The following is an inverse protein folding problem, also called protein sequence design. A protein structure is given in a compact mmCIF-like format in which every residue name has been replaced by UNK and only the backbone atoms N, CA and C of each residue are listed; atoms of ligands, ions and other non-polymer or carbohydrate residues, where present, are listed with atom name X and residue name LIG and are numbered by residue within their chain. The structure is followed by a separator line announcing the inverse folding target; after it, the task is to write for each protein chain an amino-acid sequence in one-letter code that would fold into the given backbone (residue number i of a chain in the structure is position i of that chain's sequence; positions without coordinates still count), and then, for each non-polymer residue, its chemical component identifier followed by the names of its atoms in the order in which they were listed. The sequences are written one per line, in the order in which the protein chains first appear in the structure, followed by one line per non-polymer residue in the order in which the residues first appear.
data_IF_508787340675
#
_entry.id   IF_508787340675
#
_cell.length_a   1.000
_cell.length_b   1.000
_cell.length_c   1.000
_cell.angle_alpha   90.00
_cell.angle_beta   90.00
_cell.angle_gamma   90.00
#
_symmetry.space_group_name_H-M   'P 1'
#
loop_
_entity.id
_entity.type
_entity.pdbx_description
1 polymer ?
#
# COMPACT_ATOMS: atom_id res chain seq x y z
N UNK A 1 -6.27 -8.10 9.48
CA UNK A 1 -6.28 -8.41 10.94
C UNK A 1 -6.68 -6.77 11.10
N UNK A 2 -7.43 -6.43 12.39
CA UNK A 2 -7.78 -4.41 12.62
C UNK A 2 -6.69 -4.18 13.07
N UNK A 3 -5.89 -4.82 13.55
CA UNK A 3 -5.03 -4.06 14.85
C UNK A 3 -3.38 -4.05 13.77
N UNK A 4 -3.44 -4.10 12.97
CA UNK A 4 -2.34 -4.43 11.74
C UNK A 4 -2.69 -2.93 10.90
N UNK A 5 -4.56 -3.21 10.43
CA UNK A 5 -5.15 -1.89 9.78
C UNK A 5 -4.70 -0.85 10.47
N UNK A 6 -4.84 -0.49 11.74
CA UNK A 6 -4.85 0.32 12.74
C UNK A 6 -3.16 0.60 12.78
N UNK A 7 -2.99 -0.02 12.91
CA UNK A 7 -1.10 0.04 13.36
C UNK A 7 -0.11 0.87 12.03
N UNK A 8 -0.93 0.48 10.67
CA UNK A 8 -0.52 1.09 9.57
C UNK A 8 -1.06 2.12 9.62
N UNK A 9 -2.12 2.34 9.43
CA UNK A 9 -3.11 3.64 8.93
C UNK A 9 -2.51 4.73 10.23
N UNK A 10 -2.63 4.56 11.46
CA UNK A 10 -1.45 5.88 11.94
C UNK A 10 -0.40 6.01 11.92
N UNK A 11 0.93 4.93 11.58
CA UNK A 11 1.81 5.49 10.91
C UNK A 11 1.91 5.93 9.42
N UNK A 12 1.03 5.62 8.89
CA UNK A 12 0.56 6.99 7.62
C UNK A 12 0.51 8.18 7.64
N UNK A 13 -0.15 8.44 8.92
CA UNK A 13 -0.67 9.84 8.61
C UNK A 13 -1.56 10.11 8.28
N UNK A 14 -2.84 9.08 7.29
CA UNK A 14 -3.72 9.76 6.84
C UNK A 14 -3.93 11.17 7.16
N UNK A 15 -4.41 11.98 6.01
CA UNK A 15 -5.00 13.64 6.00
C UNK A 15 -6.23 13.39 4.51
N UNK A 16 -7.37 14.00 5.23
CA UNK A 16 -8.17 14.81 4.00
C UNK A 16 -7.81 15.27 3.11
N UNK A 17 -7.98 13.85 1.71
CA UNK A 17 -7.72 14.84 0.92
C UNK A 17 -6.27 13.97 -0.06
N UNK A 18 -5.39 12.95 0.79
CA UNK A 18 -4.39 12.47 0.77
C UNK A 18 -4.40 11.59 -0.86
N UNK A 19 -4.15 11.66 -1.03
CA UNK A 19 -3.73 10.60 -2.35
C UNK A 19 -2.96 9.74 -1.93
N UNK A 20 -3.47 7.99 -1.89
CA UNK A 20 -3.05 7.44 -1.41
C UNK A 20 -3.01 5.55 -1.95
N UNK A 21 -1.85 5.58 -2.12
CA UNK A 21 -1.60 3.93 -3.09
C UNK A 21 -1.16 3.02 -2.41
N UNK A 22 -2.19 2.01 -2.02
CA UNK A 22 -2.11 0.45 -1.57
C UNK A 22 -1.57 -0.38 -2.71
N UNK A 23 -0.75 -1.23 -1.43
CA UNK A 23 -0.02 -2.07 -2.51
C UNK A 23 -0.71 -3.57 -1.60
N UNK A 24 -1.43 -4.71 -2.40
CA UNK A 24 -1.93 -5.62 -2.00
C UNK A 24 -3.58 -5.38 -1.47
N UNK A 25 -4.53 -5.22 -1.96
CA UNK A 25 -5.74 -4.83 -2.02
C UNK A 25 -6.34 -6.11 -0.99
N UNK A 26 -6.05 -7.18 -1.08
CA UNK A 26 -6.94 -8.30 -0.63
C UNK A 26 -8.35 -8.22 -1.00
N UNK A 27 -9.31 -8.44 0.71
CA UNK A 27 -10.21 -7.95 0.93
C UNK A 27 -11.03 -7.29 0.61
N UNK A 28 -9.91 -6.26 0.25
CA UNK A 28 -10.30 -4.53 0.56
C UNK A 28 -10.94 -3.77 1.84
N UNK A 29 -10.24 -4.38 2.86
CA UNK A 29 -10.45 -3.77 4.41
C UNK A 29 -9.69 -2.85 4.74
N UNK A 30 -8.20 -2.24 4.31
CA UNK A 30 -7.64 -1.72 4.61
C UNK A 30 -7.23 0.02 3.36
N UNK A 31 -8.09 -0.31 2.08
CA UNK A 31 -8.40 0.22 1.17
C UNK A 31 -10.25 0.87 1.73
N UNK A 32 -10.98 0.06 2.60
CA UNK A 32 -12.15 0.86 2.85
C UNK A 32 -11.76 1.98 3.63
N UNK A 33 -11.14 1.31 4.89
CA UNK A 33 -10.69 2.43 6.27
C UNK A 33 -10.20 3.39 5.83
N UNK A 34 -9.21 3.31 4.79
CA UNK A 34 -7.93 4.41 3.92
C UNK A 34 -9.50 5.55 3.29
N UNK A 35 -10.39 5.22 2.54
CA UNK A 35 -11.20 6.26 1.83
C UNK A 35 -12.47 6.40 2.93
N UNK A 36 -12.53 5.77 4.18
CA UNK A 36 -13.11 6.35 5.52
C UNK A 36 -12.86 7.94 6.09
N UNK A 37 -11.04 7.72 6.17
CA UNK A 37 -10.45 8.49 6.44
C UNK A 37 -10.68 9.81 5.99
N UNK A 38 -10.68 9.91 4.53
CA UNK A 38 -10.98 11.25 3.33
C UNK A 38 -9.65 10.92 2.31
N UNK A 39 -9.14 10.15 2.51
CA UNK A 39 -8.09 9.60 1.10
C UNK A 39 -8.81 9.04 -0.44
N UNK A 40 -8.10 9.40 -1.07
CA UNK A 40 -8.31 9.14 -2.27
C UNK A 40 -7.32 7.72 -2.28
N UNK A 41 -7.82 6.65 -2.65
CA UNK A 41 -7.98 5.57 -2.83
C UNK A 41 -7.11 4.70 -4.19
N UNK A 42 -6.29 4.44 -4.31
CA UNK A 42 -6.09 3.44 -5.43
C UNK A 42 -4.98 2.35 -4.88
N UNK A 43 -5.53 0.99 -5.22
CA UNK A 43 -5.11 -0.15 -4.74
C UNK A 43 -4.66 -0.84 -5.55
N UNK A 44 -3.45 -1.71 -5.50
CA UNK A 44 -3.21 -2.71 -6.93
C UNK A 44 -3.18 -4.12 -6.65
N UNK A 45 -3.73 -5.37 -6.84
CA UNK A 45 -4.07 -6.24 -6.63
C UNK A 45 -3.34 -7.17 -7.63
N UNK A 46 -2.12 -8.39 -7.59
CA UNK A 46 -1.50 -8.94 -8.64
C UNK A 46 -2.25 -9.91 -8.59
N UNK A 47 -3.43 -10.87 -8.11
CA UNK A 47 -4.09 -11.68 -8.08
C UNK A 47 -5.11 -11.64 -8.73
N UNK A 48 -5.53 -11.81 -9.83
CA UNK A 48 -6.56 -11.58 -10.62
C UNK A 48 -7.51 -12.41 -10.14
N UNK A 49 -7.63 -13.47 -10.04
CA UNK A 49 -9.56 -13.91 -9.24
C UNK A 49 -9.63 -13.10 -8.00
N UNK A 50 -8.99 -12.72 -6.93
CA UNK A 50 -9.08 -11.42 -6.23
C UNK A 50 -9.19 -10.20 -6.26
N UNK A 51 -8.55 -10.06 -7.71
CA UNK A 51 -9.01 -8.59 -7.94
C UNK A 51 -10.13 -8.37 -8.07
N UNK A 52 -11.07 -9.33 -9.20
CA UNK A 52 -12.05 -9.54 -9.90
C UNK A 52 -13.28 -9.62 -8.78
N UNK A 53 -13.06 -10.38 -7.68
CA UNK A 53 -13.80 -10.94 -6.35
C UNK A 53 -13.93 -9.12 -5.61
N UNK A 54 -12.66 -8.53 -4.78
CA UNK A 54 -12.79 -7.54 -4.18
C UNK A 54 -13.16 -6.00 -5.10
N UNK A 55 -13.24 -6.11 -6.47
CA UNK A 55 -13.16 -4.80 -7.29
C UNK A 55 -15.16 -5.06 -7.17
N UNK A 56 -15.38 -6.76 -7.07
CA UNK A 56 -16.71 -6.69 -7.44
C UNK A 56 -17.46 -6.31 -6.34
N UNK A 57 -16.89 -6.79 -5.20
CA UNK A 57 -17.60 -6.66 -3.56
C UNK A 57 -17.30 -5.14 -3.58
N UNK A 58 -16.58 -4.14 -3.54
CA UNK A 58 -16.10 -2.57 -3.30
C UNK A 58 -17.19 -1.89 -3.91
N UNK A 59 -17.49 -2.38 -5.37
CA UNK A 59 -18.58 -1.58 -6.28
C UNK A 59 -20.00 -1.84 -5.22
N UNK A 60 -20.56 -3.17 -5.47
CA UNK A 60 -21.76 -3.78 -4.77
C UNK A 60 -22.37 -3.03 -3.50
N UNK A 61 -20.92 -2.97 -2.40
CA UNK A 61 -21.08 -1.97 -1.65
C UNK A 61 -21.29 -0.36 -1.37
N UNK A 62 -20.42 0.35 -2.79
CA UNK A 62 -21.12 1.67 -2.63
C UNK A 62 -19.86 2.38 -2.57
N UNK A 63 -18.54 1.23 -2.68
CA UNK A 63 -17.23 2.53 -2.64
C UNK A 63 -16.69 2.36 -3.55
N UNK A 64 -16.93 2.53 -4.77
CA UNK A 64 -16.57 2.61 -6.29
C UNK A 64 -15.38 3.20 -6.27
N UNK A 65 -15.47 4.59 -5.21
CA UNK A 65 -14.09 5.49 -5.60
C UNK A 65 -12.82 5.39 -5.31
N UNK A 66 -12.74 4.09 -4.59
CA UNK A 66 -11.51 3.07 -4.24
C UNK A 66 -11.35 2.62 -5.98
N UNK A 67 -10.20 2.70 -6.63
CA UNK A 67 -9.57 2.83 -7.93
C UNK A 67 -8.74 1.36 -7.73
N UNK A 68 -9.33 0.59 -8.11
CA UNK A 68 -9.09 -1.17 -8.18
C UNK A 68 -8.20 -1.35 -9.23
N UNK A 69 -6.77 -1.86 -9.07
CA UNK A 69 -5.54 -1.90 -10.21
C UNK A 69 -5.41 -3.04 -10.02
N UNK A 70 -4.76 -4.16 -11.17
CA UNK A 70 -4.62 -4.99 -11.70
C UNK A 70 -2.99 -5.19 -12.06
N UNK A 71 -1.94 -6.16 -11.07
CA UNK A 71 -0.81 -5.41 -11.48
C UNK A 71 -0.15 -6.16 -10.25
N UNK A 72 1.61 -5.52 -11.15
CA UNK A 72 2.47 -5.98 -9.96
C UNK A 72 2.81 -4.67 -9.17
N UNK A 73 2.54 -4.66 -7.89
CA UNK A 73 2.83 -3.88 -6.71
C UNK A 73 3.98 -3.13 -6.80
N UNK A 74 5.27 -3.93 -7.04
CA UNK A 74 6.46 -3.68 -7.03
C UNK A 74 6.59 -2.90 -8.21
N UNK A 75 6.03 -2.56 -9.49
CA UNK A 75 5.63 -1.46 -10.32
C UNK A 75 5.06 -0.07 -9.77
N UNK A 76 4.39 -0.10 -9.00
CA UNK A 76 3.28 0.85 -8.73
C UNK A 76 2.83 1.74 -9.57
N UNK A 77 2.46 2.51 -9.80
CA UNK A 77 1.32 3.26 -10.75
C UNK A 77 1.77 4.23 -11.65
N UNK A 78 2.63 3.94 -12.71
CA UNK A 78 2.89 5.67 -13.18
C UNK A 78 1.51 6.51 -13.26
N UNK A 79 0.88 6.00 -14.06
CA UNK A 79 -0.36 6.36 -14.36
C UNK A 79 -1.11 7.49 -13.38
N UNK A 80 -1.03 7.32 -11.86
CA UNK A 80 -1.93 7.70 -11.19
C UNK A 80 -0.68 8.47 -10.00
N UNK A 81 0.56 8.01 -10.30
CA UNK A 81 1.55 8.69 -9.50
C UNK A 81 1.94 10.45 -9.82
N UNK A 82 2.08 11.17 -8.77
CA UNK A 82 2.86 10.95 -7.71
C UNK A 82 1.64 10.77 -6.19
N UNK A 83 2.17 10.27 -5.05
CA UNK A 83 1.02 9.66 -4.54
C UNK A 83 2.09 10.61 -3.07
N UNK A 84 1.13 11.19 -2.39
CA UNK A 84 0.58 11.45 -0.89
C UNK A 84 1.52 10.56 -0.06
N UNK A 85 1.02 9.41 0.15
CA UNK A 85 1.43 7.87 1.18
C UNK A 85 0.97 6.94 0.19
N UNK A 86 2.06 5.93 0.50
CA UNK A 86 1.93 4.25 0.33
C UNK A 86 2.20 3.38 0.83
N UNK A 87 1.33 2.71 1.26
CA UNK A 87 0.90 1.40 1.91
C UNK A 87 1.34 0.24 1.44
N UNK A 88 1.91 -0.50 2.08
CA UNK A 88 2.71 -1.72 1.39
C UNK A 88 1.96 -2.86 2.82
N UNK A 89 1.07 -3.93 1.98
CA UNK A 89 0.19 -5.09 3.25
C UNK A 89 0.92 -6.31 2.89
N UNK A 90 2.40 -6.04 1.96
CA UNK A 90 3.09 -7.79 1.87
C UNK A 90 4.45 -7.04 2.44
N UNK A 91 5.33 -8.33 2.95
CA UNK A 91 6.08 -8.01 3.51
C UNK A 91 7.59 -8.42 2.05
N UNK A 92 8.08 -6.82 1.72
CA UNK A 92 9.10 -6.70 0.64
C UNK A 92 10.69 -7.13 1.20
N UNK A 93 10.85 -8.31 0.47
CA UNK A 93 12.04 -8.78 0.87
C UNK A 93 13.44 -7.74 -0.11
N UNK A 94 12.95 -7.17 -0.85
CA UNK A 94 13.62 -6.40 -1.47
C UNK A 94 13.00 -4.59 -1.55
N UNK A 95 13.64 -3.72 -1.37
CA UNK A 95 13.11 -3.00 -1.42
C UNK A 95 12.86 -2.16 -3.05
N UNK A 96 11.18 -1.62 -2.79
CA UNK A 96 10.66 -1.07 -3.75
C UNK A 96 10.73 -0.20 -4.17
N UNK A 97 11.98 0.10 -5.00
CA UNK A 97 12.48 1.84 -5.12
C UNK A 97 11.40 2.11 -6.26
N UNK A 98 10.81 1.57 -7.16
CA UNK A 98 9.78 2.54 -7.85
C UNK A 98 8.76 2.81 -6.84
N UNK A 99 8.31 2.53 -5.73
CA UNK A 99 7.42 2.94 -5.09
C UNK A 99 7.35 4.50 -4.69
N UNK A 100 8.92 4.23 -4.02
CA UNK A 100 9.93 5.33 -3.45
C UNK A 100 9.88 6.65 -4.79
N UNK A 101 10.06 6.21 -5.89
CA UNK A 101 10.25 7.44 -6.84
C UNK A 101 9.01 8.31 -6.95
N UNK A 102 7.65 7.11 -7.02
CA UNK A 102 6.45 7.71 -7.21
C UNK A 102 6.14 8.33 -6.14
N UNK A 103 6.41 8.44 -4.30
CA UNK A 103 6.34 9.21 -3.59
C UNK A 103 6.05 10.47 -3.79
N UNK A 104 5.59 11.59 -3.00
CA UNK A 104 6.23 13.21 -3.08
C UNK A 104 7.40 13.24 -2.37
N UNK A 105 7.57 14.61 -2.27
CA UNK A 105 8.63 14.56 -1.46
C UNK A 105 7.80 15.00 -0.62
N UNK A 106 8.06 14.92 0.89
CA UNK A 106 7.04 15.54 2.01
C UNK A 106 6.12 13.97 2.57
N UNK A 107 6.12 13.24 1.39
CA UNK A 107 5.01 11.91 1.83
C UNK A 107 5.81 10.55 2.34
N UNK A 108 4.82 9.82 2.55
CA UNK A 108 5.30 8.60 4.15
C UNK A 108 4.81 7.51 3.12
N UNK A 109 6.00 6.62 3.31
CA UNK A 109 5.36 4.97 2.83
C UNK A 109 5.19 4.18 3.84
N UNK A 110 4.84 3.22 4.41
CA UNK A 110 4.73 2.46 5.38
C UNK A 110 4.96 0.71 4.77
N UNK A 111 5.46 0.18 4.97
CA UNK A 111 6.10 -0.70 4.53
C UNK A 111 6.94 -2.06 5.67
N UNK A 112 6.15 -3.32 5.43
CA UNK A 112 6.78 -4.30 5.86
C UNK A 112 8.16 -4.56 5.07
N UNK A 113 9.34 -4.38 6.04
CA UNK A 113 10.06 -4.71 4.81
C UNK A 113 11.19 -6.17 5.89
N UNK A 114 11.66 -7.07 4.61
CA UNK A 114 12.32 -8.22 5.14
C UNK A 114 11.95 -9.71 4.57
N UNK A 115 12.53 -10.73 4.89
CA UNK A 115 12.32 -11.97 4.67
C UNK A 115 11.41 -12.40 5.31
N UNK A 116 10.13 -13.38 5.04
CA UNK A 116 9.54 -13.70 5.72
C UNK A 116 10.34 -14.65 7.15
N UNK A 117 9.44 -13.93 8.39
CA UNK A 117 9.83 -14.63 9.73
C UNK A 117 10.91 -13.47 10.42
N UNK A 118 11.29 -12.43 9.60
CA UNK A 118 12.22 -11.83 10.17
C UNK A 118 12.12 -10.37 9.49
N UNK A 119 10.75 -9.43 9.69
CA UNK A 119 10.02 -8.55 8.86
C UNK A 119 10.16 -7.29 9.94
N UNK A 120 10.44 -6.45 9.65
CA UNK A 120 10.07 -4.99 10.19
C UNK A 120 9.32 -3.82 9.62
N UNK A 121 7.83 -3.39 11.08
CA UNK A 121 7.44 -2.60 10.00
C UNK A 121 7.99 -1.05 9.69
N UNK A 122 8.19 -0.68 9.16
CA UNK A 122 9.08 1.00 8.16
C UNK A 122 8.53 1.77 7.65
N UNK A 123 9.11 2.40 8.44
CA UNK A 123 8.38 4.04 7.99
C UNK A 123 9.12 4.79 7.23
N UNK A 124 9.09 5.39 6.11
CA UNK A 124 9.92 6.64 5.16
C UNK A 124 8.82 7.65 5.13
N UNK A 125 9.78 8.45 5.15
CA UNK A 125 9.46 9.81 5.02
C UNK A 125 10.39 10.33 4.05
N UNK A 126 9.79 11.11 3.06
CA UNK A 126 11.12 11.36 1.99
C UNK A 126 10.91 12.66 1.57
N UNK A 127 12.40 12.88 2.17
CA UNK A 127 12.69 14.52 2.63
C UNK A 127 12.72 15.41 1.21
N UNK A 128 13.99 14.56 0.15
CA UNK A 128 13.88 15.23 -0.60
C UNK A 128 14.06 14.39 -2.28
N UNK A 129 14.43 14.49 -3.62
CA UNK A 129 14.65 13.76 -4.32
C UNK A 129 15.38 12.83 -4.25
N UNK A 130 15.58 11.59 -3.58
CA UNK A 130 16.92 10.12 -3.73
C UNK A 130 16.75 10.48 -1.97
N UNK A 131 16.28 11.32 -1.18
CA UNK A 131 16.60 10.86 -0.12
C UNK A 131 15.03 10.97 0.97
N UNK A 132 15.28 9.88 1.86
CA UNK A 132 14.57 9.49 2.74
C UNK A 132 14.87 9.30 4.19
N UNK A 133 14.00 9.93 5.29
CA UNK A 133 14.16 9.77 6.64
C UNK A 133 13.95 7.96 6.89
N UNK A 134 14.53 7.54 7.68
CA UNK A 134 13.73 5.63 7.95
C UNK A 134 13.39 5.72 9.20
N UNK A 135 11.93 5.23 10.21
CA UNK A 135 12.21 4.89 11.66
C UNK A 135 11.92 3.49 11.18
N UNK A 136 12.46 2.44 12.41
CA UNK A 136 11.55 0.97 12.50
C UNK A 136 11.35 1.34 13.37
N UNK A 137 9.64 1.18 13.28
CA UNK A 137 8.50 0.50 14.34
C UNK A 137 8.50 -1.36 15.14
N UNK A 138 9.49 -1.96 14.68
CA UNK A 138 9.25 -3.38 15.62
C UNK A 138 8.84 -4.30 14.37
N UNK A 139 9.16 -5.50 15.09
CA UNK A 139 9.11 -6.73 14.17
C UNK A 139 7.36 -6.90 14.10
N UNK A 140 7.06 -7.46 12.61
CA UNK A 140 5.88 -7.36 12.23
C UNK A 140 5.35 -9.28 11.36
N UNK A 141 4.73 -9.20 10.87
CA UNK A 141 4.50 -10.76 9.98
C UNK A 141 3.93 -10.44 9.12
N UNK A 142 3.92 -10.19 7.76
CA UNK A 142 3.31 -10.31 6.64
C UNK A 142 3.34 -11.11 5.66
N UNK A 143 2.78 -11.50 4.48
CA UNK A 143 2.74 -13.00 3.48
C UNK A 143 3.99 -11.51 2.51
N UNK A 144 4.62 -12.48 1.77
CA UNK A 144 5.48 -12.15 1.11
C UNK A 144 5.21 -11.49 -0.02
N UNK A 145 5.89 -10.07 -0.06
CA UNK A 145 5.40 -9.28 -1.67
C UNK A 145 6.27 -9.86 -3.03
N UNK A 146 4.75 -10.38 -3.87
CA UNK A 146 5.00 -11.21 -4.57
C UNK A 146 5.90 -9.94 -6.18
N UNK A 147 6.72 -10.46 -6.89
CA UNK A 147 6.88 -9.72 -7.97
C UNK A 147 5.76 -10.28 -9.58
N UNK A 148 5.77 -9.31 -10.32
CA UNK A 148 4.74 -10.32 -11.30
C UNK A 148 3.28 -10.10 -10.78
N UNK A 149 2.64 -10.85 -12.10
CA UNK A 149 1.07 -11.12 -11.88
C UNK A 149 0.37 -12.49 -11.67
N UNK A 150 -0.62 -12.94 -11.22
CA UNK A 150 -0.95 -13.87 -10.84
C UNK A 150 -2.41 -14.68 -11.60
N UNK A 151 -2.76 -15.22 -12.57
CA UNK A 151 -4.59 -15.33 -12.85
C UNK A 151 -5.21 -16.49 -12.06
N UNK A 152 -4.38 -16.72 -11.29
CA UNK A 152 -5.25 -18.45 -10.75
C UNK A 152 -5.66 -17.66 -8.84
#
# INVERSE_FOLDING_TARGET
MPYTVARQSELLEVKRGDKIFEVGTGSGYQAAVLLYLGAKVYTVERQRALFDKTSTLLNRIGLHQIRTLYGDGYKGSIRFAPFDKIIVTAGAATFPHLLMDQLKVGGIMVIPEGVEGQQVMMRYIKTAQGSCKKENHGPCAFVPMLKGTSRG
#
